data_IF_876080998096
#
_entry.id   IF_876080998096
#
_cell.length_a   1.000
_cell.length_b   1.000
_cell.length_c   1.000
_cell.angle_alpha   90.00
_cell.angle_beta   90.00
_cell.angle_gamma   90.00
#
_symmetry.space_group_name_H-M   'P 1'
#
loop_
_entity.id
_entity.type
_entity.pdbx_description
1 polymer ?
#
# COMPACT_ATOMS: atom_id res chain seq x y z
N UNK A 1 6.04 -73.82 1.47
CA UNK A 1 4.93 -72.36 0.95
C UNK A 1 4.83 -71.72 2.17
N UNK A 2 4.12 -72.39 3.55
CA UNK A 2 4.19 -71.37 4.54
C UNK A 2 4.99 -70.29 5.15
N UNK A 3 6.64 -70.42 4.89
CA UNK A 3 7.58 -69.97 5.21
C UNK A 3 7.59 -68.66 4.90
N UNK A 4 7.53 -68.61 3.48
CA UNK A 4 7.85 -67.13 2.45
C UNK A 4 6.31 -66.71 2.84
N UNK A 5 4.83 -66.86 2.52
CA UNK A 5 4.13 -66.06 2.84
C UNK A 5 4.09 -65.46 3.93
N UNK A 6 4.83 -65.79 5.25
CA UNK A 6 4.99 -64.93 6.90
C UNK A 6 5.62 -63.69 6.20
N UNK A 7 6.93 -63.90 5.29
CA UNK A 7 8.22 -63.34 5.56
C UNK A 7 7.70 -61.75 4.71
N UNK A 8 6.67 -61.83 3.59
CA UNK A 8 5.75 -60.92 2.42
C UNK A 8 5.56 -59.94 3.36
N UNK A 9 4.29 -61.24 4.34
CA UNK A 9 3.24 -60.37 5.43
C UNK A 9 3.82 -59.14 6.34
N UNK A 10 5.09 -59.28 6.67
CA UNK A 10 5.73 -58.71 7.51
C UNK A 10 6.62 -57.71 6.81
N UNK A 11 7.10 -57.96 5.29
CA UNK A 11 7.52 -56.70 4.73
C UNK A 11 6.57 -55.47 4.08
N UNK A 12 5.49 -56.28 4.19
CA UNK A 12 3.80 -55.37 3.78
C UNK A 12 3.47 -54.43 5.05
N UNK A 13 3.55 -55.46 6.11
CA UNK A 13 3.09 -54.09 7.37
C UNK A 13 4.58 -53.59 7.89
N UNK A 14 5.71 -53.59 7.24
CA UNK A 14 7.00 -52.23 7.95
C UNK A 14 6.69 -51.42 6.51
N UNK A 15 5.94 -51.07 5.50
CA UNK A 15 5.65 -50.12 4.76
C UNK A 15 4.85 -49.44 4.79
N UNK A 16 3.81 -49.41 5.89
CA UNK A 16 2.31 -48.70 6.20
C UNK A 16 2.97 -47.62 7.30
N UNK A 17 4.08 -47.53 7.97
CA UNK A 17 4.47 -46.88 9.03
C UNK A 17 5.50 -45.97 8.38
N UNK A 18 5.56 -44.94 7.14
CA UNK A 18 5.86 -43.99 7.32
C UNK A 18 5.35 -42.82 6.65
N UNK A 19 4.54 -43.26 6.45
CA UNK A 19 3.29 -41.83 6.27
C UNK A 19 3.78 -40.96 7.31
N UNK A 20 4.35 -40.11 7.10
CA UNK A 20 4.95 -38.54 7.67
C UNK A 20 3.64 -37.93 7.85
N UNK A 21 2.98 -37.36 8.44
CA UNK A 21 1.94 -36.40 8.65
C UNK A 21 2.67 -35.51 7.53
N UNK A 22 1.76 -35.34 6.64
CA UNK A 22 1.83 -33.95 5.69
C UNK A 22 1.66 -32.52 6.34
N UNK A 23 2.22 -32.05 7.10
CA UNK A 23 2.18 -30.84 7.85
C UNK A 23 1.15 -30.04 6.83
N UNK A 24 -0.24 -30.26 6.69
CA UNK A 24 -0.66 -28.86 6.32
C UNK A 24 -0.27 -27.76 5.69
N UNK A 25 0.59 -26.81 4.81
CA UNK A 25 1.22 -26.05 4.72
C UNK A 25 0.26 -24.69 4.94
N UNK A 26 0.67 -24.52 6.24
CA UNK A 26 -0.59 -22.99 6.29
C UNK A 26 -0.52 -21.87 5.56
N UNK A 27 -1.34 -21.19 4.67
CA UNK A 27 -1.86 -20.77 3.87
C UNK A 27 -1.08 -19.27 4.26
N UNK A 28 -0.58 -18.62 3.59
CA UNK A 28 0.36 -17.48 3.88
C UNK A 28 -0.92 -16.36 3.84
N UNK A 29 -1.14 -15.03 4.78
CA UNK A 29 -2.11 -14.49 4.38
C UNK A 29 -1.51 -13.57 3.17
N UNK A 30 -2.69 -13.69 2.00
CA UNK A 30 -2.49 -12.52 0.91
C UNK A 30 -3.02 -11.52 1.04
N UNK A 31 -1.97 -9.97 1.41
CA UNK A 31 -2.55 -8.56 1.83
C UNK A 31 -3.04 -7.70 0.23
N UNK A 32 -3.92 -7.41 0.46
CA UNK A 32 -3.96 -6.10 -1.12
C UNK A 32 -3.73 -4.74 -0.61
N UNK A 33 -2.78 -4.02 -0.79
CA UNK A 33 -1.84 -2.94 -0.25
C UNK A 33 -1.80 -1.65 -0.66
N UNK A 34 -1.99 -0.25 -0.64
CA UNK A 34 -2.15 0.78 -1.56
C UNK A 34 -0.31 0.56 -1.27
N UNK A 35 -0.14 0.87 -3.42
CA UNK A 35 1.24 1.07 -3.64
C UNK A 35 2.50 1.90 -3.09
N UNK A 36 1.73 2.85 -1.97
CA UNK A 36 2.85 3.67 -1.44
C UNK A 36 3.50 2.96 0.03
N UNK A 37 2.59 1.88 0.20
CA UNK A 37 3.53 1.05 1.64
C UNK A 37 4.51 0.15 1.01
N UNK A 38 4.76 -0.16 0.07
CA UNK A 38 5.46 -1.19 -0.63
C UNK A 38 6.77 -1.48 0.49
N UNK A 39 7.61 -0.63 0.16
CA UNK A 39 9.25 -1.70 1.09
C UNK A 39 8.58 -1.22 2.72
N UNK A 40 7.60 -0.55 3.43
CA UNK A 40 7.38 -0.78 5.07
C UNK A 40 7.01 -1.98 5.20
N UNK A 41 5.66 -1.98 4.33
CA UNK A 41 4.90 -3.81 4.19
C UNK A 41 5.71 -4.74 4.03
N UNK A 42 6.54 -4.57 3.20
CA UNK A 42 7.59 -5.64 2.98
C UNK A 42 8.61 -5.86 4.41
N UNK A 43 8.98 -4.94 4.66
CA UNK A 43 9.81 -4.67 6.18
C UNK A 43 8.83 -5.53 7.02
N UNK A 44 7.60 -5.19 7.36
CA UNK A 44 6.57 -6.03 8.11
C UNK A 44 6.25 -7.02 7.89
N UNK A 45 6.05 -7.57 6.63
CA UNK A 45 6.08 -9.06 6.59
C UNK A 45 7.40 -9.87 6.46
N UNK A 46 8.42 -9.20 6.46
CA UNK A 46 9.36 -10.03 6.98
C UNK A 46 9.81 -9.87 8.70
N UNK A 47 9.43 -8.90 9.11
CA UNK A 47 9.46 -9.53 10.27
C UNK A 47 8.16 -9.91 11.28
N UNK A 48 7.51 -10.01 10.41
CA UNK A 48 6.53 -11.07 10.85
C UNK A 48 6.93 -12.67 10.67
N UNK A 49 7.54 -12.69 9.39
CA UNK A 49 8.28 -13.89 9.45
C UNK A 49 8.77 -14.86 10.40
N UNK A 50 9.64 -13.54 10.94
CA UNK A 50 11.09 -13.81 11.87
C UNK A 50 10.33 -14.23 13.37
N UNK A 51 9.32 -14.07 13.31
CA UNK A 51 8.68 -14.53 14.68
C UNK A 51 7.82 -16.31 14.51
N UNK A 52 7.94 -16.58 13.34
CA UNK A 52 8.03 -17.63 13.10
C UNK A 52 6.29 -18.18 12.11
N UNK A 53 5.98 -17.13 11.57
CA UNK A 53 4.78 -16.99 11.23
C UNK A 53 5.03 -17.16 9.42
N UNK A 54 4.32 -17.60 8.72
CA UNK A 54 4.29 -17.55 7.40
C UNK A 54 4.21 -16.14 6.83
N UNK A 55 5.94 -16.01 6.14
CA UNK A 55 5.46 -14.48 5.29
C UNK A 55 4.43 -14.53 4.83
N UNK A 56 3.77 -13.32 4.79
CA UNK A 56 2.53 -12.87 3.89
C UNK A 56 2.76 -12.33 2.68
N UNK A 57 2.05 -12.85 1.38
CA UNK A 57 2.23 -12.39 0.47
C UNK A 57 1.29 -11.48 -0.14
N UNK A 58 2.01 -9.96 -0.46
CA UNK A 58 1.58 -8.86 -0.54
C UNK A 58 1.69 -8.47 -1.83
N UNK A 59 0.41 -7.66 -3.06
CA UNK A 59 0.33 -7.64 -3.61
C UNK A 59 -0.21 -6.07 -3.80
N UNK A 60 0.87 -5.01 -4.73
CA UNK A 60 0.76 -3.55 -4.45
C UNK A 60 -0.46 -3.28 -5.90
N UNK A 61 -1.39 -2.28 -5.35
CA UNK A 61 -1.87 -1.36 -6.46
C UNK A 61 -2.16 0.07 -6.07
N UNK A 62 -3.18 1.04 -6.88
CA UNK A 62 -3.92 2.31 -5.67
C UNK A 62 -5.32 1.40 -5.41
N UNK A 63 -5.26 2.11 -4.20
CA UNK A 63 -6.09 1.41 -3.66
C UNK A 63 -8.01 1.62 -4.21
N UNK A 64 -7.78 2.02 -5.16
CA UNK A 64 -9.14 2.12 -5.79
C UNK A 64 -9.29 0.59 -6.63
N UNK A 65 -8.45 0.27 -7.51
CA UNK A 65 -8.18 -0.47 -8.40
C UNK A 65 -8.18 -1.87 -6.92
N UNK A 66 -8.04 -1.80 -6.21
CA UNK A 66 -7.44 -3.15 -5.08
C UNK A 66 -9.08 -3.20 -4.52
N UNK A 67 -9.87 -1.80 -4.07
CA UNK A 67 -11.19 -2.18 -3.78
C UNK A 67 -11.80 -3.03 -4.71
N UNK A 68 -11.79 -2.27 -6.00
CA UNK A 68 -12.57 -3.15 -6.84
C UNK A 68 -12.38 -4.65 -7.58
N UNK A 69 -11.21 -5.10 -7.18
CA UNK A 69 -10.81 -6.36 -7.15
C UNK A 69 -11.35 -7.36 -5.92
N UNK A 70 -11.78 -6.45 -4.80
CA UNK A 70 -12.33 -6.74 -3.72
C UNK A 70 -13.72 -6.86 -3.85
N UNK A 71 -14.45 -6.12 -4.55
CA UNK A 71 -15.87 -6.05 -5.00
C UNK A 71 -16.16 -6.85 -5.73
N UNK A 72 -14.85 -7.05 -6.59
CA UNK A 72 -15.04 -8.26 -7.66
C UNK A 72 -15.04 -9.90 -7.95
N UNK A 73 -14.57 -9.53 -6.46
CA UNK A 73 -14.54 -11.43 -4.90
C UNK A 73 -13.55 -11.51 -5.06
N UNK A 74 -12.02 -11.07 -5.37
CA UNK A 74 -10.47 -11.09 -5.16
C UNK A 74 -10.39 -12.26 -3.64
N UNK A 75 -9.46 -13.51 -4.11
CA UNK A 75 -9.67 -14.10 -2.96
C UNK A 75 -8.24 -13.54 -1.61
N UNK A 76 -8.63 -12.42 -1.14
CA UNK A 76 -7.57 -12.09 -0.48
C UNK A 76 -8.12 -12.03 0.88
N UNK A 77 -7.00 -11.71 2.04
CA UNK A 77 -7.38 -12.03 3.12
C UNK A 77 -7.31 -10.36 4.13
N UNK A 78 -6.50 -9.59 3.70
CA UNK A 78 -6.42 -7.97 4.21
C UNK A 78 -6.39 -6.95 2.88
N UNK A 79 -7.21 -5.88 3.46
CA UNK A 79 -7.03 -4.50 2.66
C UNK A 79 -5.98 -3.34 3.22
N UNK A 80 -5.48 -2.52 2.60
CA UNK A 80 -4.83 -1.97 3.53
C UNK A 80 -4.65 -0.60 2.39
N UNK A 81 -5.90 0.25 2.63
CA UNK A 81 -5.71 1.66 1.41
C UNK A 81 -5.27 2.27 1.99
N UNK A 82 -5.11 3.32 1.21
CA UNK A 82 -4.63 4.91 1.54
C UNK A 82 -5.40 5.99 1.71
N UNK A 83 -6.47 6.08 1.83
CA UNK A 83 -7.70 6.54 2.33
C UNK A 83 -8.99 5.77 3.02
N UNK A 84 -9.72 6.40 3.69
CA UNK A 84 -11.13 6.03 4.29
C UNK A 84 -11.90 5.87 3.24
N UNK A 85 -12.12 6.66 2.29
CA UNK A 85 -12.84 6.23 1.40
C UNK A 85 -12.94 5.06 0.43
N UNK A 86 -12.06 4.38 0.32
CA UNK A 86 -11.83 3.05 -0.74
C UNK A 86 -12.17 1.84 0.79
N UNK A 87 -12.12 2.27 2.10
CA UNK A 87 -12.18 1.13 2.69
C UNK A 87 -13.76 1.38 3.26
N UNK A 88 -14.47 2.52 3.34
CA UNK A 88 -15.78 2.76 3.35
C UNK A 88 -16.54 2.19 2.74
N UNK A 89 -16.23 2.19 1.12
CA UNK A 89 -16.55 1.65 -0.37
C UNK A 89 -16.50 0.05 0.11
N UNK A 90 -15.85 -0.87 0.55
CA UNK A 90 -16.35 -2.06 0.77
C UNK A 90 -16.88 -2.46 1.88
N UNK A 91 -16.54 -1.59 2.65
CA UNK A 91 -17.22 -1.56 4.16
C UNK A 91 -18.66 -1.98 4.12
N UNK A 92 -19.14 -0.54 3.58
CA UNK A 92 -21.25 -0.21 3.15
C UNK A 92 -21.69 -1.82 2.33
N UNK A 93 -20.29 -2.13 1.43
CA UNK A 93 -20.87 -3.47 0.44
C UNK A 93 -20.48 -4.63 1.66
N UNK A 94 -20.11 -4.58 2.89
CA UNK A 94 -20.10 -6.10 3.53
C UNK A 94 -19.19 -6.64 3.42
N UNK A 95 -18.08 -6.50 3.06
CA UNK A 95 -16.51 -7.34 2.63
C UNK A 95 -15.71 -7.68 3.68
N UNK A 96 -15.64 -6.68 4.71
CA UNK A 96 -15.10 -6.60 5.54
C UNK A 96 -15.56 -7.64 6.63
N UNK A 97 -14.70 -8.15 7.69
CA UNK A 97 -14.91 -8.82 8.46
C UNK A 97 -15.76 -7.35 9.77
N UNK A 98 -16.53 -7.29 10.37
CA UNK A 98 -16.85 -6.46 11.49
C UNK A 98 -16.00 -6.06 12.69
N UNK A 99 -15.67 -5.24 13.24
CA UNK A 99 -14.65 -5.49 14.29
C UNK A 99 -13.00 -4.93 13.66
N UNK A 100 -12.69 -5.76 12.54
CA UNK A 100 -11.78 -5.82 12.14
C UNK A 100 -10.54 -4.43 11.54
N UNK A 101 -11.87 -3.46 11.00
CA UNK A 101 -11.14 -2.38 10.61
C UNK A 101 -10.35 -1.62 11.87
N UNK A 102 -9.56 -0.31 11.21
CA UNK A 102 -8.62 0.15 12.29
C UNK A 102 -7.60 0.73 11.25
N UNK A 103 -7.85 2.22 11.27
CA UNK A 103 -6.60 3.56 11.07
C UNK A 103 -5.64 3.09 11.57
N UNK A 104 -4.10 3.33 10.92
CA UNK A 104 -3.20 3.31 11.88
C UNK A 104 -1.89 3.83 11.72
N UNK A 105 -1.86 4.46 10.16
CA UNK A 105 -0.59 5.51 10.01
C UNK A 105 -1.44 6.85 9.47
N UNK A 106 -0.34 7.94 9.03
CA UNK A 106 -0.75 9.12 8.56
C UNK A 106 0.56 9.12 7.61
N UNK A 107 0.27 10.06 6.75
CA UNK A 107 1.34 10.34 5.48
C UNK A 107 1.05 12.03 5.24
N UNK A 108 2.29 12.67 4.67
CA UNK A 108 1.89 13.88 4.08
C UNK A 108 2.06 14.33 2.92
N UNK A 109 1.36 15.06 2.11
CA UNK A 109 1.21 15.34 0.35
C UNK A 109 2.93 16.37 0.07
N UNK A 110 3.09 15.88 -0.74
CA UNK A 110 4.94 16.65 -1.21
C UNK A 110 4.77 16.77 -2.69
N UNK A 111 5.58 18.02 -3.05
CA UNK A 111 5.94 18.28 -4.34
C UNK A 111 7.47 17.50 -4.77
N UNK A 112 7.62 16.82 -5.19
CA UNK A 112 8.75 16.66 -6.03
C UNK A 112 9.28 16.64 -7.61
N UNK A 113 10.65 16.62 -6.97
CA UNK A 113 11.05 16.99 -9.18
C UNK A 113 12.60 16.00 -8.66
N UNK A 114 12.87 15.70 -10.09
CA UNK A 114 14.38 14.92 -10.24
C UNK A 114 15.63 15.52 -9.06
N UNK A 115 16.43 14.79 -9.02
CA UNK A 115 17.11 14.88 -7.89
C UNK A 115 18.12 16.52 -7.93
N UNK A 116 18.48 16.36 -10.10
CA UNK A 116 19.16 17.30 -10.31
C UNK A 116 18.50 18.85 -9.71
N UNK A 117 17.14 18.96 -9.28
CA UNK A 117 16.68 20.35 -9.88
C UNK A 117 17.17 20.06 -8.07
N UNK A 118 17.53 21.50 -7.81
CA UNK A 118 18.02 22.10 -6.01
C UNK A 118 17.30 23.16 -5.88
N UNK A 119 16.75 23.62 -6.68
CA UNK A 119 15.96 24.85 -5.83
C UNK A 119 14.58 24.67 -5.43
N UNK A 120 14.46 24.84 -4.27
CA UNK A 120 12.87 24.51 -3.46
C UNK A 120 11.67 25.62 -4.07
N UNK A 121 10.46 25.10 -3.69
CA UNK A 121 10.01 26.00 -4.11
C UNK A 121 8.44 26.07 -2.72
N UNK A 122 8.28 27.19 -2.67
CA UNK A 122 7.46 27.93 -2.27
C UNK A 122 5.90 27.18 -2.46
N UNK A 123 4.92 26.29 -1.55
CA UNK A 123 3.66 25.93 -2.24
C UNK A 123 2.71 27.64 -1.50
N UNK A 124 2.40 27.77 -1.77
CA UNK A 124 1.81 29.16 -1.96
C UNK A 124 0.66 29.45 -2.69
N UNK A 125 -0.24 29.68 -2.50
CA UNK A 125 -1.37 30.23 -3.11
C UNK A 125 -1.42 31.72 -4.06
N UNK A 126 -0.30 31.66 -4.54
CA UNK A 126 -0.14 32.94 -5.35
C UNK A 126 0.60 32.48 -6.89
N UNK A 127 0.52 33.11 -7.80
CA UNK A 127 1.02 33.47 -9.23
C UNK A 127 2.20 32.46 -9.73
N UNK A 128 3.29 32.84 -8.78
CA UNK A 128 4.59 31.97 -8.96
C UNK A 128 4.25 30.62 -8.69
N UNK A 129 3.96 30.35 -8.10
CA UNK A 129 3.91 28.65 -7.89
C UNK A 129 2.55 27.89 -9.20
N UNK A 130 1.80 28.79 -9.27
CA UNK A 130 0.68 28.39 -10.60
C UNK A 130 1.93 28.84 -11.75
N UNK A 131 2.17 29.23 -11.56
CA UNK A 131 3.43 29.42 -13.04
C UNK A 131 4.26 27.95 -13.14
N UNK A 132 4.70 27.73 -12.16
CA UNK A 132 5.48 26.84 -11.90
C UNK A 132 5.40 25.16 -12.19
N UNK A 133 3.99 25.37 -11.73
CA UNK A 133 2.89 23.75 -12.11
C UNK A 133 2.27 24.03 -13.38
N UNK A 134 2.21 25.24 -14.26
CA UNK A 134 2.13 25.39 -15.89
C UNK A 134 3.16 25.42 -16.67
N UNK A 135 4.34 25.12 -16.13
CA UNK A 135 5.41 24.97 -16.49
C UNK A 135 5.97 23.81 -17.69
N UNK A 136 5.04 22.92 -17.14
CA UNK A 136 5.19 21.38 -17.91
C UNK A 136 4.69 20.10 -17.13
N UNK A 137 4.89 18.99 -17.69
CA UNK A 137 3.98 17.67 -16.74
C UNK A 137 4.07 18.27 -15.43
N UNK A 138 3.02 17.74 -14.64
CA UNK A 138 2.71 17.55 -13.33
C UNK A 138 2.31 16.03 -13.15
N UNK A 139 3.24 15.36 -13.03
CA UNK A 139 3.01 13.90 -12.24
C UNK A 139 1.84 13.90 -10.95
N UNK A 140 0.59 12.77 -11.44
CA UNK A 140 0.22 12.52 -10.26
C UNK A 140 -0.48 11.34 -10.48
N UNK A 141 -1.20 10.55 -9.20
CA UNK A 141 -2.04 9.43 -9.63
C UNK A 141 -3.08 10.25 -9.99
N UNK A 142 -4.30 9.17 -10.63
CA UNK A 142 -5.80 9.22 -10.95
C UNK A 142 -6.24 10.58 -9.99
N UNK A 143 -6.40 11.66 -10.58
CA UNK A 143 -7.43 12.14 -9.53
C UNK A 143 -8.70 12.29 -9.25
N UNK A 144 -9.24 11.35 -9.84
CA UNK A 144 -10.80 10.98 -9.80
C UNK A 144 -11.27 10.07 -8.78
N UNK A 145 -10.28 8.81 -8.79
CA UNK A 145 -10.18 7.76 -8.15
C UNK A 145 -9.00 7.51 -6.77
N UNK A 146 -8.05 7.40 -7.17
CA UNK A 146 -6.70 7.14 -6.52
C UNK A 146 -6.32 7.66 -5.53
N UNK A 147 -6.45 7.96 -4.47
CA UNK A 147 -5.95 8.56 -3.14
C UNK A 147 -5.09 9.71 -2.88
N UNK A 148 -4.19 9.30 -3.65
CA UNK A 148 -2.59 10.48 -3.98
C UNK A 148 -3.35 11.28 -4.88
N UNK A 149 -3.86 10.80 -5.93
CA UNK A 149 -4.60 12.07 -6.93
C UNK A 149 -5.39 12.83 -6.35
N UNK A 150 -6.66 12.23 -5.42
CA UNK A 150 -7.78 12.61 -4.78
C UNK A 150 -7.20 13.83 -3.60
N UNK A 151 -6.03 13.71 -3.08
CA UNK A 151 -5.68 14.48 -2.25
C UNK A 151 -4.87 15.20 -2.76
N UNK A 152 -3.77 15.34 -4.25
CA UNK A 152 -3.53 16.26 -4.88
C UNK A 152 -4.44 17.18 -5.46
N UNK A 153 -5.60 16.53 -6.02
CA UNK A 153 -5.93 17.38 -6.62
C UNK A 153 -7.14 18.80 -5.41
N UNK A 154 -7.50 17.74 -4.45
CA UNK A 154 -8.04 18.52 -3.22
C UNK A 154 -7.43 19.43 -2.71
N UNK A 155 -5.93 19.63 -2.55
CA UNK A 155 -5.06 20.49 -2.24
C UNK A 155 -4.89 21.69 -3.33
N UNK A 156 -4.85 21.32 -4.61
CA UNK A 156 -4.52 22.26 -5.13
C UNK A 156 -6.14 22.85 -5.57
N UNK A 157 -7.06 22.65 -5.61
CA UNK A 157 -8.73 23.16 -5.58
C UNK A 157 -8.42 24.42 -4.21
N UNK A 158 -8.33 23.91 -3.19
CA UNK A 158 -8.08 24.60 -2.02
C UNK A 158 -6.79 25.68 -1.95
N UNK A 159 -6.27 25.60 -2.77
CA UNK A 159 -5.62 26.38 -3.11
C UNK A 159 -5.77 27.75 -4.26
N UNK A 160 -6.89 27.18 -4.94
CA UNK A 160 -7.14 28.11 -6.23
C UNK A 160 -6.44 28.02 -7.42
N UNK A 161 -5.22 26.64 -7.67
CA UNK A 161 -4.60 26.13 -8.18
C UNK A 161 -4.98 25.43 -9.52
N UNK A 162 -5.77 24.95 -9.33
CA UNK A 162 -6.62 23.63 -9.91
C UNK A 162 -6.31 24.00 -11.09
N UNK A 163 -7.33 24.99 -11.56
CA UNK A 163 -7.29 25.48 -13.04
C UNK A 163 -6.14 25.52 -13.87
N UNK A 164 -4.81 25.78 -13.44
CA UNK A 164 -3.31 26.71 -13.78
C UNK A 164 -2.60 25.37 -13.99
N UNK A 165 -3.25 23.98 -13.27
CA UNK A 165 -2.27 22.56 -12.85
C UNK A 165 -3.04 22.00 -13.85
N UNK A 166 -4.25 22.07 -13.73
CA UNK A 166 -5.09 20.84 -14.49
C UNK A 166 -4.95 20.48 -16.37
N UNK A 167 -4.35 21.73 -16.91
CA UNK A 167 -3.99 20.88 -18.57
C UNK A 167 -2.62 20.20 -18.43
N UNK A 168 -1.65 20.68 -17.61
CA UNK A 168 -0.27 19.79 -17.11
C UNK A 168 -0.62 18.79 -16.36
N UNK A 169 -1.41 18.36 -15.68
CA UNK A 169 -1.31 17.18 -15.21
C UNK A 169 -1.34 16.02 -15.84
N UNK A 170 -0.57 14.85 -15.63
CA UNK A 170 -0.19 13.31 -16.25
C UNK A 170 -0.69 12.48 -15.31
N UNK A 171 -1.35 11.61 -15.13
CA UNK A 171 -2.19 10.99 -14.50
C UNK A 171 -1.46 9.11 -14.69
N UNK A 172 -1.32 8.69 -13.47
CA UNK A 172 -0.96 7.66 -13.47
C UNK A 172 -1.84 6.74 -12.79
N UNK A 173 -1.76 5.35 -12.80
CA UNK A 173 -2.41 4.28 -11.97
C UNK A 173 -2.76 4.21 -10.71
N UNK A 174 -1.31 4.68 -10.27
CA UNK A 174 -0.80 4.60 -8.76
C UNK A 174 0.38 5.46 -8.72
N UNK A 175 0.19 6.13 -7.13
CA UNK A 175 1.21 7.18 -6.48
C UNK A 175 2.82 6.41 -7.22
N UNK A 176 2.94 5.13 -7.17
CA UNK A 176 4.30 4.51 -7.50
C UNK A 176 4.67 5.04 -9.17
N UNK A 177 3.82 4.68 -10.00
CA UNK A 177 3.65 5.16 -11.22
C UNK A 177 3.66 6.57 -11.56
N UNK A 178 3.04 7.13 -10.98
CA UNK A 178 3.55 8.81 -10.67
C UNK A 178 4.53 9.59 -10.51
N UNK A 179 5.38 8.78 -9.21
CA UNK A 179 7.27 8.90 -8.87
C UNK A 179 7.60 8.27 -9.68
N UNK A 180 7.36 7.34 -10.76
CA UNK A 180 8.38 6.58 -11.89
C UNK A 180 8.35 7.87 -13.21
N UNK A 181 7.36 8.83 -13.13
CA UNK A 181 7.60 9.63 -14.59
C UNK A 181 8.46 10.66 -14.37
N UNK A 182 8.54 11.07 -12.70
CA UNK A 182 9.87 12.48 -11.88
C UNK A 182 11.02 11.77 -12.23
N UNK A 183 11.29 10.30 -12.05
CA UNK A 183 12.25 9.55 -11.35
C UNK A 183 13.09 9.38 -13.16
N UNK A 184 11.96 9.59 -14.19
CA UNK A 184 12.46 9.36 -15.57
C UNK A 184 12.66 9.77 -16.31
N UNK A 185 12.59 11.28 -15.61
CA UNK A 185 12.42 13.00 -16.61
C UNK A 185 11.25 12.83 -17.06
N UNK A 186 10.08 12.05 -17.13
CA UNK A 186 9.19 12.28 -18.31
C UNK A 186 8.05 13.64 -17.46
N UNK A 187 8.43 14.11 -16.37
CA UNK A 187 7.63 15.04 -16.04
C UNK A 187 8.55 15.88 -14.50
N UNK A 188 8.53 16.89 -15.03
CA UNK A 188 9.46 17.94 -13.86
C UNK A 188 9.42 17.91 -12.78
N UNK A 189 8.01 17.78 -12.48
CA UNK A 189 7.29 17.54 -11.34
C UNK A 189 6.18 16.48 -11.07
N UNK A 190 6.14 16.26 -9.80
CA UNK A 190 5.46 15.15 -9.09
C UNK A 190 4.66 15.61 -7.77
N UNK A 191 3.45 15.21 -7.71
CA UNK A 191 2.83 14.89 -6.46
C UNK A 191 2.43 13.76 -5.93
N UNK A 192 3.40 13.32 -5.17
CA UNK A 192 3.29 12.40 -3.81
C UNK A 192 3.10 12.01 -3.02
N UNK A 193 3.29 11.09 -1.88
CA UNK A 193 3.40 11.13 -0.92
C UNK A 193 5.24 11.43 0.19
N UNK A 194 5.48 11.78 0.84
CA UNK A 194 6.34 11.91 1.67
C UNK A 194 7.22 10.66 1.82
N UNK A 195 6.31 9.88 1.94
CA UNK A 195 7.30 8.40 1.97
C UNK A 195 7.53 7.70 0.56
N UNK A 196 6.76 8.12 -0.35
CA UNK A 196 7.14 7.95 -1.44
C UNK A 196 8.77 8.39 -2.24
N UNK A 197 8.52 9.60 -1.42
CA UNK A 197 9.80 10.66 -2.06
C UNK A 197 11.42 9.66 -1.12
N UNK A 198 10.92 9.43 -0.40
CA UNK A 198 11.91 8.54 0.66
C UNK A 198 12.27 7.51 0.26
N UNK A 199 11.41 6.80 -0.22
CA UNK A 199 11.80 5.33 -0.75
C UNK A 199 12.60 5.85 -2.37
N UNK A 200 12.73 6.42 -2.68
CA UNK A 200 13.26 7.15 -4.33
C UNK A 200 14.83 7.68 -4.04
N UNK A 201 15.70 7.30 -4.31
CA UNK A 201 17.22 7.93 -4.58
C UNK A 201 16.94 9.06 -6.28
N UNK A 202 16.42 8.90 -6.86
CA UNK A 202 16.10 10.01 -7.82
C UNK A 202 15.53 11.35 -7.94
N UNK A 203 14.26 11.18 -6.81
CA UNK A 203 13.93 12.37 -6.72
C UNK A 203 14.31 13.07 -5.64
N UNK A 204 13.62 14.59 -5.24
CA UNK A 204 13.80 15.09 -4.18
C UNK A 204 12.43 16.02 -4.01
N UNK A 205 12.20 16.20 -2.44
CA UNK A 205 11.02 17.19 -2.20
C UNK A 205 11.37 18.32 -2.18
N UNK A 206 10.73 19.15 -2.65
CA UNK A 206 11.14 20.58 -3.06
C UNK A 206 10.24 21.53 -2.73
N UNK A 207 8.97 21.23 -2.15
CA UNK A 207 7.74 21.09 -1.17
C UNK A 207 7.33 20.48 -0.63
N UNK A 208 6.47 21.16 0.59
CA UNK A 208 5.30 20.30 1.47
C UNK A 208 4.07 21.20 1.55
N UNK A 209 3.40 20.16 1.10
CA UNK A 209 1.57 20.83 1.26
C UNK A 209 1.00 20.93 2.43
N UNK A 210 0.22 22.28 3.09
CA UNK A 210 -0.56 22.77 4.37
C UNK A 210 -0.63 21.29 4.55
N UNK A 211 -1.37 20.69 5.67
CA UNK A 211 -2.04 19.34 6.29
C UNK A 211 -3.53 20.20 6.07
N UNK A 212 -3.52 21.20 6.42
CA UNK A 212 -4.83 22.28 6.19
C UNK A 212 -5.81 21.76 4.66
N UNK A 213 -4.70 21.74 3.73
CA UNK A 213 -5.35 22.32 2.19
C UNK A 213 -5.86 20.82 1.27
N UNK A 214 -6.19 19.84 2.58
CA UNK A 214 -6.48 18.32 2.25
C UNK A 214 -6.69 17.92 3.26
N UNK A 215 -8.17 16.96 2.95
CA UNK A 215 -8.40 15.84 4.34
C UNK A 215 -7.07 14.82 4.74
N UNK A 216 -7.59 14.86 5.92
CA UNK A 216 -6.15 14.02 6.42
C UNK A 216 -5.43 12.81 5.76
N UNK A 217 -4.35 12.75 5.31
CA UNK A 217 -4.17 11.23 4.97
C UNK A 217 -4.16 10.22 5.90
N UNK A 218 -4.78 9.33 5.82
CA UNK A 218 -5.13 7.99 6.33
C UNK A 218 -5.08 6.71 5.54
N UNK A 219 -4.61 5.71 6.38
CA UNK A 219 -4.38 4.82 6.38
C UNK A 219 -4.89 3.66 7.54
N UNK A 220 -6.44 3.12 7.08
CA UNK A 220 -7.19 1.79 7.49
C UNK A 220 -6.44 0.50 7.14
N UNK A 221 -6.75 -0.32 7.69
CA UNK A 221 -6.61 -1.76 7.66
C UNK A 221 -8.04 -2.73 8.29
N UNK A 222 -8.36 -3.79 7.17
CA UNK A 222 -9.33 -3.99 7.74
C UNK A 222 -9.36 -5.73 7.01
N UNK A 223 -9.80 -6.80 7.86
CA UNK A 223 -9.54 -8.05 7.53
C UNK A 223 -10.65 -8.32 6.65
N UNK A 224 -10.77 -8.71 5.16
CA UNK A 224 -11.78 -9.33 4.21
C UNK A 224 -12.94 -10.26 4.85
N UNK A 225 -13.58 -10.23 4.26
CA UNK A 225 -14.49 -11.83 4.66
C UNK A 225 -14.62 -13.00 3.51
N UNK A 226 -13.41 -12.71 2.78
CA UNK A 226 -13.02 -13.67 1.99
C UNK A 226 -11.86 -14.43 2.61
N UNK A 227 -11.30 -14.06 3.51
CA UNK A 227 -9.86 -14.19 4.47
C UNK A 227 -10.57 -15.33 4.74
N UNK A 228 -9.40 -16.69 4.78
CA UNK A 228 -9.12 -18.15 5.02
C UNK A 228 -8.18 -18.33 5.23
N UNK A 229 -6.92 -17.58 5.44
CA UNK A 229 -5.85 -17.70 6.15
C UNK A 229 -5.66 -17.56 7.70
N UNK A 230 -5.10 -18.65 8.25
CA UNK A 230 -5.59 -18.46 10.02
C UNK A 230 -4.59 -17.58 10.88
N UNK A 231 -3.70 -16.91 10.00
CA UNK A 231 -2.87 -16.11 10.23
C UNK A 231 -2.95 -14.20 9.99
N UNK A 232 -3.91 -14.31 9.29
CA UNK A 232 -4.80 -13.19 8.84
C UNK A 232 -4.78 -11.97 9.64
N UNK A 233 -5.82 -12.22 10.99
CA UNK A 233 -6.12 -12.07 11.81
C UNK A 233 -4.80 -11.30 13.21
N UNK A 234 -3.58 -12.25 12.77
CA UNK A 234 -2.74 -12.21 14.05
C UNK A 234 -1.36 -11.00 12.81
N UNK A 235 -1.54 -11.29 12.00
CA UNK A 235 -0.58 -10.05 10.94
C UNK A 235 -1.06 -8.61 11.12
N UNK A 236 -2.71 -9.01 11.04
CA UNK A 236 -3.61 -7.58 10.86
C UNK A 236 -2.88 -6.58 12.42
N UNK A 237 -2.93 -7.14 13.67
CA UNK A 237 -3.08 -7.11 14.82
C UNK A 237 -1.60 -6.61 14.99
N UNK A 238 -0.61 -7.17 13.99
CA UNK A 238 0.63 -7.14 14.60
C UNK A 238 1.01 -6.20 13.68
N UNK A 239 0.18 -5.63 12.52
CA UNK A 239 0.71 -4.13 11.74
C UNK A 239 0.19 -3.19 12.64
N UNK A 240 -0.67 -3.05 13.49
CA UNK A 240 -1.63 -2.24 14.25
C UNK A 240 -0.64 -1.88 15.65
N UNK A 241 0.22 -3.19 16.18
CA UNK A 241 0.64 -2.68 17.18
C UNK A 241 1.65 -1.63 17.31
N UNK A 242 2.30 -1.73 18.97
CA UNK A 242 3.52 -0.78 18.78
C UNK A 242 4.72 -1.50 17.68
N UNK A 243 4.81 -2.43 17.70
CA UNK A 243 5.89 -2.83 17.04
C UNK A 243 5.82 -2.97 15.49
N UNK A 244 4.57 -3.10 15.07
CA UNK A 244 4.25 -2.90 13.73
C UNK A 244 4.38 -1.75 13.18
N UNK A 245 3.76 -0.36 14.04
CA UNK A 245 3.63 0.94 14.06
C UNK A 245 4.99 1.26 13.59
N UNK A 246 6.01 0.88 14.74
CA UNK A 246 7.28 1.00 14.74
C UNK A 246 8.45 0.88 13.48
N UNK A 247 7.87 -0.03 12.56
CA UNK A 247 8.36 -0.38 11.38
C UNK A 247 8.08 0.98 10.26
N UNK A 248 6.65 1.01 10.28
CA UNK A 248 6.34 1.82 9.48
C UNK A 248 6.93 3.50 9.61
N UNK A 249 7.13 3.76 11.03
CA UNK A 249 7.60 4.77 11.30
C UNK A 249 9.04 5.12 10.44
N UNK A 250 10.06 4.17 10.42
CA UNK A 250 11.11 3.69 9.65
C UNK A 250 10.57 4.64 8.42
N UNK A 251 10.28 3.82 7.85
CA UNK A 251 9.92 4.71 6.34
C UNK A 251 9.37 5.93 6.09
N UNK A 252 9.15 6.54 7.17
CA UNK A 252 8.32 8.16 7.08
C UNK A 252 7.15 8.43 7.12
N UNK A 253 5.93 6.77 7.63
CA UNK A 253 4.64 7.42 7.81
C UNK A 253 4.63 7.56 9.38
N UNK A 254 3.24 8.41 9.57
CA UNK A 254 3.17 9.11 11.21
C UNK A 254 1.75 7.57 11.96
N UNK A 255 2.44 7.25 12.55
CA UNK A 255 1.79 5.97 13.60
C UNK A 255 0.73 7.23 14.04
N UNK A 256 -0.68 6.50 13.96
CA UNK A 256 -1.36 6.85 14.79
C UNK A 256 -2.29 6.45 16.07
#
# INVERSE_FOLDING_TARGET
MRRAVLFVALLLLAMAGLAAPATARVRPPLVLAAASLQESLDAAADAWARLGHPRPVLSFAGSSALARQIEAGAPADLFVSADEDWMDAIARKGLIVPGTRATFLGNRLVLVAPKTRTAPVAIRPNSAFARTLAAGPVAMADVGSVPAGKYGKATLEHMGLWAAARPHVVQAENVRAALALVERGAAPLGIVYATDARASSRVRVIGVFPEASHPPIRYPVARLKTSTSPDAEGFRRFLISPRGKAIFAKYGFSPL
#
